data_IF_769713508196
#
_entry.id   IF_769713508196
#
_cell.length_a   1.000
_cell.length_b   1.000
_cell.length_c   1.000
_cell.angle_alpha   90.00
_cell.angle_beta   90.00
_cell.angle_gamma   90.00
#
_symmetry.space_group_name_H-M   'P 1'
#
loop_
_entity.id
_entity.type
_entity.pdbx_description
1 polymer ?
#
# COMPACT_ATOMS: atom_id res chain seq x y z
N UNK A 1 14.18 -29.76 -4.70
CA UNK A 1 15.37 -29.91 -5.01
C UNK A 1 15.60 -27.69 -5.24
N UNK A 2 15.25 -27.04 -5.85
CA UNK A 2 15.34 -25.92 -6.08
C UNK A 2 14.54 -24.98 -4.90
N UNK A 3 13.32 -25.60 -4.34
CA UNK A 3 12.50 -24.86 -3.07
C UNK A 3 13.50 -25.10 -1.78
N UNK A 4 13.79 -26.16 -1.48
CA UNK A 4 14.87 -26.45 -0.90
C UNK A 4 15.87 -25.81 -0.62
N UNK A 5 17.18 -25.81 -1.82
CA UNK A 5 18.08 -24.87 -2.08
C UNK A 5 18.15 -23.21 -1.55
N UNK A 6 16.20 -23.12 -1.59
CA UNK A 6 15.96 -21.58 -1.66
C UNK A 6 15.94 -21.31 -0.33
N UNK A 7 15.08 -22.14 0.04
CA UNK A 7 15.18 -22.39 1.72
C UNK A 7 16.47 -22.45 2.57
N UNK A 8 17.36 -23.13 2.38
CA UNK A 8 18.99 -23.06 2.53
C UNK A 8 19.57 -21.49 2.26
N UNK A 9 19.30 -20.60 0.63
CA UNK A 9 20.09 -19.83 0.62
C UNK A 9 19.66 -18.22 1.73
N UNK A 10 18.33 -18.93 2.42
CA UNK A 10 17.67 -17.94 2.83
C UNK A 10 18.16 -17.87 4.21
N UNK A 11 18.60 -19.01 4.98
CA UNK A 11 18.91 -19.49 6.13
C UNK A 11 20.51 -18.97 6.19
N UNK A 12 20.77 -18.87 5.58
CA UNK A 12 22.74 -18.70 5.31
C UNK A 12 22.36 -16.76 5.23
N UNK A 13 21.22 -16.68 4.28
CA UNK A 13 21.73 -15.28 4.39
C UNK A 13 21.21 -14.33 5.58
N UNK A 14 20.15 -15.12 6.46
CA UNK A 14 19.56 -14.56 8.24
C UNK A 14 20.98 -14.93 8.76
N UNK A 15 21.65 -15.93 8.87
CA UNK A 15 22.70 -16.04 9.14
C UNK A 15 24.05 -15.28 9.26
N UNK A 16 24.21 -15.12 8.37
CA UNK A 16 25.08 -14.25 7.69
C UNK A 16 25.18 -12.60 7.88
N UNK A 17 23.32 -12.25 8.33
CA UNK A 17 23.34 -10.97 8.34
C UNK A 17 23.90 -9.92 6.60
N UNK A 18 23.72 -11.30 5.82
CA UNK A 18 23.20 -10.52 3.92
C UNK A 18 22.11 -10.86 3.54
N UNK A 19 21.86 -9.95 2.32
CA UNK A 19 21.22 -9.77 1.51
C UNK A 19 20.75 -11.01 0.65
N UNK A 20 19.59 -11.67 1.18
CA UNK A 20 19.29 -12.71 0.10
C UNK A 20 19.31 -12.52 -1.38
N UNK A 21 19.44 -13.69 -1.86
CA UNK A 21 19.10 -13.67 -3.32
C UNK A 21 17.85 -14.02 -3.50
N UNK A 22 17.10 -13.57 -4.28
CA UNK A 22 15.45 -13.49 -4.33
C UNK A 22 15.28 -14.92 -5.46
N UNK A 23 14.32 -15.64 -5.40
CA UNK A 23 14.02 -16.79 -5.88
C UNK A 23 13.28 -15.82 -7.31
N UNK A 24 13.40 -17.13 -8.76
CA UNK A 24 12.62 -16.57 -9.78
C UNK A 24 10.74 -17.84 -8.86
N UNK A 25 9.68 -16.57 -9.25
CA UNK A 25 8.77 -17.29 -8.68
C UNK A 25 7.19 -16.02 -8.33
N UNK A 26 6.40 -16.45 -7.57
CA UNK A 26 5.42 -15.41 -7.02
C UNK A 26 6.26 -14.30 -5.88
N UNK A 27 5.47 -14.32 -4.85
CA UNK A 27 5.66 -14.16 -3.75
C UNK A 27 7.40 -13.92 -2.98
N UNK A 28 8.13 -13.61 -2.49
CA UNK A 28 9.26 -13.61 -2.16
C UNK A 28 9.54 -12.62 -0.83
N UNK A 29 10.10 -13.35 0.15
CA UNK A 29 10.47 -12.85 1.43
C UNK A 29 11.68 -12.15 1.26
N UNK A 30 12.25 -11.08 1.37
CA UNK A 30 13.04 -10.28 1.32
C UNK A 30 14.03 -9.88 2.78
N UNK A 31 13.29 -9.88 3.68
CA UNK A 31 13.98 -9.39 5.11
C UNK A 31 14.98 -10.46 5.28
N UNK A 32 16.00 -10.21 5.88
CA UNK A 32 17.04 -10.80 6.51
C UNK A 32 17.79 -10.33 7.68
N UNK A 33 17.17 -9.32 8.37
CA UNK A 33 17.70 -8.58 9.40
C UNK A 33 16.77 -8.93 10.53
N UNK A 34 16.92 -8.60 11.77
CA UNK A 34 16.12 -8.90 13.43
C UNK A 34 14.86 -8.64 12.73
N UNK A 35 14.00 -9.15 13.30
CA UNK A 35 12.66 -9.25 13.18
C UNK A 35 11.91 -8.64 14.14
N UNK A 36 12.52 -8.40 15.41
CA UNK A 36 12.30 -7.73 16.69
C UNK A 36 13.13 -6.55 16.99
N UNK A 37 12.84 -5.37 17.68
CA UNK A 37 13.79 -4.42 18.26
C UNK A 37 13.14 -3.66 19.03
N UNK A 38 13.61 -3.33 20.13
CA UNK A 38 13.48 -2.02 20.88
C UNK A 38 14.07 -0.99 20.60
N UNK A 39 13.21 0.08 20.38
CA UNK A 39 14.01 1.35 20.23
C UNK A 39 13.28 2.03 21.15
N UNK A 40 14.65 2.81 21.58
CA UNK A 40 14.51 3.91 22.92
C UNK A 40 15.07 4.92 22.24
N UNK A 41 15.17 6.56 23.12
CA UNK A 41 15.71 7.91 22.88
C UNK A 41 17.10 7.52 22.85
N UNK A 42 18.04 6.86 22.77
CA UNK A 42 19.34 6.79 23.16
C UNK A 42 20.08 6.71 21.48
N UNK A 43 21.14 7.30 21.57
CA UNK A 43 21.49 7.81 19.90
C UNK A 43 21.92 6.44 19.08
N UNK A 44 22.25 5.65 19.50
CA UNK A 44 22.68 4.08 19.06
C UNK A 44 21.46 3.32 18.60
N UNK A 45 20.27 3.71 19.66
CA UNK A 45 19.19 2.63 19.58
C UNK A 45 17.72 3.27 19.25
N UNK A 46 17.45 3.73 18.62
CA UNK A 46 16.35 5.13 17.99
C UNK A 46 15.72 5.12 16.96
N UNK A 47 16.74 4.22 16.19
CA UNK A 47 16.67 3.67 14.78
C UNK A 47 17.14 2.27 14.74
N UNK A 48 16.25 1.85 13.35
CA UNK A 48 16.36 0.77 12.44
C UNK A 48 16.24 1.03 11.27
N UNK A 49 17.77 0.84 10.18
CA UNK A 49 17.51 1.21 8.97
C UNK A 49 18.06 -0.06 8.17
N UNK A 50 18.06 0.25 7.20
CA UNK A 50 18.44 -1.00 6.22
C UNK A 50 18.45 -0.90 4.54
N UNK A 51 19.57 -1.17 4.22
CA UNK A 51 19.68 -1.39 2.01
C UNK A 51 19.63 -2.55 1.86
N UNK A 52 18.59 -2.87 1.01
CA UNK A 52 18.28 -4.66 0.37
C UNK A 52 19.06 -4.16 -1.25
N UNK A 53 20.14 -4.45 -1.93
CA UNK A 53 20.51 -4.02 -3.12
C UNK A 53 19.25 -4.95 -3.95
N UNK A 54 19.13 -4.84 -5.26
CA UNK A 54 18.44 -5.33 -6.36
C UNK A 54 19.10 -6.59 -6.52
N UNK A 55 18.35 -7.55 -6.77
CA UNK A 55 18.54 -9.20 -7.43
C UNK A 55 18.52 -9.05 -8.58
N UNK A 56 18.90 -10.06 -9.33
CA UNK A 56 18.57 -10.25 -10.95
C UNK A 56 17.35 -10.34 -11.31
N UNK A 57 16.50 -10.63 -10.33
CA UNK A 57 15.26 -11.08 -10.19
C UNK A 57 14.41 -10.15 -10.36
N UNK A 58 14.69 -8.80 -9.82
CA UNK A 58 13.54 -7.81 -9.57
C UNK A 58 13.17 -7.07 -11.23
N UNK A 59 12.52 -7.09 -11.04
CA UNK A 59 11.31 -7.16 -12.28
C UNK A 59 10.24 -5.62 -12.54
N UNK A 60 10.28 -4.40 -13.16
CA UNK A 60 9.92 -3.48 -13.34
C UNK A 60 8.04 -3.95 -13.01
N UNK A 61 7.54 -3.05 -12.49
CA UNK A 61 5.87 -3.52 -11.66
C UNK A 61 6.04 -3.96 -10.38
N UNK A 62 7.01 -4.78 -10.03
CA UNK A 62 6.99 -5.89 -8.74
C UNK A 62 6.36 -4.72 -7.65
N UNK A 63 5.64 -5.48 -6.93
CA UNK A 63 5.54 -4.47 -5.62
C UNK A 63 5.70 -4.86 -4.72
N UNK A 64 6.77 -3.82 -3.48
CA UNK A 64 7.57 -3.89 -2.36
C UNK A 64 6.26 -3.84 -1.00
N UNK A 65 5.81 -4.74 -0.18
CA UNK A 65 5.31 -4.59 0.86
C UNK A 65 6.09 -4.92 1.97
N UNK A 66 6.29 -3.73 2.99
CA UNK A 66 7.09 -3.43 4.44
C UNK A 66 6.17 -3.43 5.47
N UNK A 67 6.15 -4.67 6.02
CA UNK A 67 5.47 -4.37 7.84
C UNK A 67 5.71 -4.23 8.49
N UNK A 68 5.73 -3.78 9.72
CA UNK A 68 5.97 -4.19 11.07
C UNK A 68 5.12 -3.91 12.27
N UNK A 69 5.21 -4.80 13.12
CA UNK A 69 4.00 -4.15 14.37
C UNK A 69 4.42 -3.31 15.35
N UNK A 70 4.02 -2.44 15.75
CA UNK A 70 4.21 -1.27 17.22
C UNK A 70 3.66 -1.60 18.18
N UNK A 71 4.43 -1.80 19.18
CA UNK A 71 3.80 -1.70 20.34
C UNK A 71 4.13 -0.59 21.62
N UNK A 72 3.87 0.07 21.64
CA UNK A 72 3.82 1.33 22.85
C UNK A 72 3.22 0.96 24.07
N UNK A 73 4.40 0.76 25.16
CA UNK A 73 3.77 1.05 26.64
C UNK A 73 2.80 2.30 26.69
N UNK A 74 1.74 1.54 27.71
CA UNK A 74 0.54 2.45 27.99
C UNK A 74 1.55 2.96 28.67
N UNK A 75 1.29 4.72 29.08
CA UNK A 75 1.78 5.61 30.03
C UNK A 75 0.09 7.08 30.18
N UNK A 76 -0.13 6.48 31.09
CA UNK A 76 -1.65 7.50 31.52
C UNK A 76 -1.14 8.34 31.33
N UNK A 77 -1.73 9.18 30.87
CA UNK A 77 -1.60 10.93 30.35
C UNK A 77 -0.50 11.90 29.68
N UNK A 78 0.72 10.93 29.29
CA UNK A 78 1.78 11.00 28.69
C UNK A 78 1.41 11.44 27.28
N UNK A 79 1.68 11.85 26.27
CA UNK A 79 1.90 12.66 25.06
C UNK A 79 2.38 10.45 24.15
N UNK A 80 1.80 10.12 23.65
CA UNK A 80 2.61 9.41 22.96
C UNK A 80 4.13 9.50 22.28
N UNK A 81 4.79 8.99 22.19
CA UNK A 81 6.22 9.18 21.74
C UNK A 81 5.80 8.92 19.95
N UNK A 82 6.74 9.89 19.21
CA UNK A 82 6.66 9.99 17.66
C UNK A 82 7.50 9.03 17.31
N UNK A 83 7.15 7.96 16.34
CA UNK A 83 7.95 6.95 15.34
C UNK A 83 7.27 7.39 13.99
N UNK A 84 8.37 7.54 13.24
CA UNK A 84 8.08 7.18 11.53
C UNK A 84 9.07 6.23 10.68
N UNK A 85 7.83 5.29 9.97
CA UNK A 85 8.89 4.41 9.23
C UNK A 85 8.75 4.84 7.61
N UNK A 86 9.75 5.10 7.08
CA UNK A 86 10.32 5.46 5.67
C UNK A 86 10.76 4.14 5.31
N UNK A 87 10.22 3.74 3.94
CA UNK A 87 10.99 2.79 2.55
C UNK A 87 11.05 4.00 1.46
N UNK A 88 12.41 3.79 0.53
CA UNK A 88 12.21 3.77 -0.67
C UNK A 88 13.10 2.95 -1.41
N UNK A 89 12.32 3.31 -2.81
CA UNK A 89 13.51 2.24 -3.77
C UNK A 89 13.92 3.35 -4.92
N UNK A 90 15.31 3.14 -4.83
CA UNK A 90 16.05 4.25 -5.54
C UNK A 90 16.62 2.91 -7.39
N UNK A 91 16.70 3.75 -7.90
CA UNK A 91 16.95 3.12 -9.40
C UNK A 91 18.40 3.65 -9.72
N UNK A 92 18.84 2.99 -10.74
CA UNK A 92 19.96 3.23 -11.45
C UNK A 92 20.01 4.75 -12.20
N UNK A 93 19.07 5.21 -12.76
CA UNK A 93 19.00 6.33 -13.15
C UNK A 93 19.09 7.53 -12.09
N UNK A 94 19.43 7.21 -10.89
CA UNK A 94 19.15 8.15 -10.05
C UNK A 94 17.80 8.54 -9.53
N UNK A 95 16.86 7.94 -10.29
CA UNK A 95 14.92 8.26 -9.79
C UNK A 95 14.88 7.43 -8.41
N UNK A 96 13.88 8.36 -7.78
CA UNK A 96 13.42 7.71 -6.36
C UNK A 96 12.20 7.83 -6.19
N UNK A 97 11.36 6.28 -5.52
CA UNK A 97 10.03 6.92 -5.53
C UNK A 97 10.10 6.26 -3.37
N UNK A 98 9.28 7.43 -3.02
CA UNK A 98 9.18 7.12 -1.19
C UNK A 98 7.71 6.77 -1.15
N UNK A 99 8.08 6.35 0.29
CA UNK A 99 6.54 6.65 1.20
C UNK A 99 7.30 6.41 2.52
N UNK A 100 6.37 7.09 3.13
CA UNK A 100 6.67 7.34 4.65
C UNK A 100 5.53 7.49 5.71
N UNK A 101 5.35 6.98 6.73
CA UNK A 101 4.30 6.92 7.76
C UNK A 101 4.80 7.24 8.98
N UNK A 102 4.03 8.39 9.43
CA UNK A 102 3.50 8.71 10.77
C UNK A 102 3.24 7.83 11.51
N UNK A 103 3.79 6.88 12.98
CA UNK A 103 3.31 5.84 12.94
C UNK A 103 2.38 6.46 14.83
N UNK A 104 1.45 6.28 15.22
CA UNK A 104 0.42 7.36 15.99
C UNK A 104 -0.01 6.32 17.19
N UNK A 105 -0.26 4.89 17.53
CA UNK A 105 -0.90 4.05 17.67
C UNK A 105 -0.46 2.58 17.47
N UNK A 106 -0.40 2.00 18.68
CA UNK A 106 0.22 0.16 18.50
C UNK A 106 -0.84 -0.67 17.35
N UNK A 107 0.04 -1.33 17.16
CA UNK A 107 -0.21 -2.13 15.72
C UNK A 107 0.34 -2.81 14.54
N UNK A 108 0.03 -3.31 13.80
CA UNK A 108 0.51 -3.63 12.36
C UNK A 108 0.40 -2.28 11.69
N UNK A 109 1.30 -2.15 10.86
CA UNK A 109 1.57 -1.18 10.14
C UNK A 109 2.60 -1.58 8.74
N UNK A 110 2.26 -0.85 7.56
CA UNK A 110 2.62 -0.99 5.63
C UNK A 110 3.31 -0.13 5.39
N UNK A 111 4.42 -0.22 4.86
CA UNK A 111 4.72 0.75 3.57
C UNK A 111 4.54 0.01 2.26
N UNK A 112 3.64 -0.30 0.93
CA UNK A 112 3.48 -0.63 -0.23
C UNK A 112 4.21 0.20 -1.28
N UNK A 113 5.70 0.07 -1.79
CA UNK A 113 5.85 0.50 -3.05
C UNK A 113 5.19 -0.58 -4.23
N UNK A 114 5.44 0.00 -5.33
CA UNK A 114 5.35 -0.40 -6.94
C UNK A 114 6.32 -0.05 -7.22
N UNK A 115 7.71 -0.81 -8.18
CA UNK A 115 8.09 -0.59 -8.88
C UNK A 115 7.58 0.09 -10.11
N UNK A 116 7.89 1.38 -10.69
CA UNK A 116 7.80 1.80 -11.63
C UNK A 116 8.73 1.31 -13.52
N UNK A 117 8.40 1.98 -14.21
CA UNK A 117 9.26 1.76 -15.47
C UNK A 117 10.15 2.88 -15.72
N UNK A 118 10.61 3.30 -14.57
CA UNK A 118 11.46 4.45 -14.64
C UNK A 118 12.83 3.82 -14.36
N UNK A 119 13.39 2.71 -14.50
CA UNK A 119 14.59 2.12 -15.08
C UNK A 119 14.77 1.04 -13.97
N UNK A 120 16.07 -0.09 -13.97
CA UNK A 120 16.20 -0.83 -13.10
C UNK A 120 16.30 -0.67 -12.10
N UNK A 121 15.62 -1.31 -10.87
CA UNK A 121 15.70 -0.77 -9.42
C UNK A 121 17.35 -0.85 -9.02
N UNK A 122 17.91 -0.53 -8.32
CA UNK A 122 19.16 -0.46 -8.10
C UNK A 122 19.49 -0.89 -6.47
N UNK A 123 18.27 -0.50 -5.35
CA UNK A 123 18.13 -0.52 -4.24
C UNK A 123 17.12 -0.39 -3.17
N UNK A 124 16.68 -1.20 -2.36
CA UNK A 124 15.36 -0.41 -1.49
C UNK A 124 16.25 -0.29 0.05
N UNK A 125 15.97 1.56 0.17
CA UNK A 125 16.24 1.53 1.66
C UNK A 125 15.48 2.20 1.86
N UNK A 126 14.92 1.89 3.49
CA UNK A 126 14.24 2.15 4.40
C UNK A 126 14.68 2.46 5.86
N UNK A 127 13.87 2.94 7.26
CA UNK A 127 14.33 3.20 7.94
C UNK A 127 12.72 3.27 8.98
N UNK A 128 13.00 2.86 10.47
CA UNK A 128 12.09 3.00 11.67
C UNK A 128 12.93 3.80 12.69
N UNK A 129 12.40 5.23 12.61
CA UNK A 129 13.12 6.32 13.35
C UNK A 129 12.26 6.46 14.91
N UNK A 130 12.71 6.48 16.12
CA UNK A 130 11.70 6.44 17.01
C UNK A 130 12.43 7.86 18.11
N UNK A 131 11.61 8.81 18.04
CA UNK A 131 11.41 10.10 18.80
C UNK A 131 10.50 9.97 20.13
N UNK A 132 11.13 10.05 21.36
CA UNK A 132 10.50 9.81 22.81
C UNK A 132 10.79 10.32 23.58
N UNK A 133 10.88 10.37 24.84
CA UNK A 133 11.19 10.80 26.17
C UNK A 133 12.31 9.76 26.76
N UNK A 134 13.26 10.25 28.05
CA UNK A 134 13.89 9.33 28.16
C UNK A 134 13.71 7.91 28.83
N UNK A 135 12.35 7.62 29.16
CA UNK A 135 12.08 6.52 29.28
C UNK A 135 11.35 5.66 28.49
N UNK A 136 10.85 6.33 27.16
CA UNK A 136 9.94 6.02 26.49
C UNK A 136 10.75 4.84 25.78
N UNK A 137 9.92 4.06 25.16
CA UNK A 137 10.47 3.07 23.96
C UNK A 137 9.26 2.64 23.69
N UNK A 138 9.73 2.00 22.21
CA UNK A 138 8.81 1.41 21.00
C UNK A 138 9.41 -0.48 21.26
N UNK A 139 7.83 -1.13 21.02
CA UNK A 139 8.47 -2.41 20.58
C UNK A 139 8.22 -2.33 19.43
N UNK A 140 9.11 -2.84 18.24
CA UNK A 140 8.99 -3.12 17.06
C UNK A 140 9.31 -4.42 16.08
N UNK A 141 8.71 -5.14 16.08
CA UNK A 141 8.51 -6.74 16.12
C UNK A 141 7.59 -7.06 14.65
N UNK A 142 7.47 -8.48 13.93
CA UNK A 142 7.56 -8.91 12.88
C UNK A 142 7.48 -8.23 11.98
N UNK A 143 8.45 -7.64 11.78
CA UNK A 143 9.26 -6.80 10.82
C UNK A 143 9.49 -7.89 9.35
N UNK A 144 8.90 -7.42 8.23
CA UNK A 144 8.82 -8.14 7.50
C UNK A 144 8.78 -7.42 6.19
N UNK A 145 9.52 -8.00 4.96
CA UNK A 145 8.99 -7.40 3.38
C UNK A 145 9.42 -8.77 2.65
N UNK A 146 7.98 -7.85 1.60
CA UNK A 146 7.81 -9.27 0.59
C UNK A 146 7.59 -8.30 -1.15
N UNK A 147 8.49 -9.04 -1.39
CA UNK A 147 7.64 -9.00 -2.98
C UNK A 147 6.78 -9.45 -3.96
N UNK A 148 5.76 -9.56 -4.43
CA UNK A 148 4.98 -9.45 -4.75
C UNK A 148 4.85 -9.17 -6.31
N UNK A 149 5.39 -10.31 -7.17
CA UNK A 149 5.27 -10.12 -8.95
C UNK A 149 3.59 -9.70 -9.43
N UNK A 150 3.73 -8.46 -9.98
CA UNK A 150 2.46 -8.05 -10.44
C UNK A 150 2.22 -9.40 -12.12
N UNK A 151 1.86 -10.59 -11.58
CA UNK A 151 1.52 -11.57 -12.75
C UNK A 151 -0.15 -11.22 -13.03
N UNK A 152 -0.27 -9.77 -14.33
CA UNK A 152 -1.23 -9.40 -14.94
C UNK A 152 -1.11 -9.03 -16.05
N UNK A 153 -1.70 -9.01 -17.19
CA UNK A 153 -2.01 -8.31 -18.13
C UNK A 153 -2.64 -7.14 -17.13
N UNK A 154 -2.70 -5.89 -17.84
CA UNK A 154 -3.53 -5.12 -17.04
C UNK A 154 -4.34 -4.84 -18.41
N UNK A 155 -5.90 -5.55 -18.04
CA UNK A 155 -7.11 -5.69 -19.01
C UNK A 155 -6.95 -4.49 -19.88
N UNK A 156 -6.67 -4.61 -21.05
CA UNK A 156 -6.46 -3.08 -22.02
C UNK A 156 -8.11 -2.64 -21.27
N UNK A 157 -7.80 -1.29 -21.42
CA UNK A 157 -8.83 -0.64 -21.02
C UNK A 157 -10.02 -1.13 -22.20
N UNK A 158 -11.11 -2.06 -22.05
CA UNK A 158 -12.28 -2.74 -22.41
C UNK A 158 -12.69 -1.70 -24.23
N UNK A 159 -11.93 -1.60 -24.92
CA UNK A 159 -12.01 -0.87 -26.24
C UNK A 159 -14.15 -1.09 -26.41
N UNK A 160 -14.99 -0.56 -26.95
CA UNK A 160 -16.01 -1.09 -27.13
C UNK A 160 -16.31 -1.86 -27.69
N UNK A 161 -17.25 -3.23 -27.51
CA UNK A 161 -17.35 -3.86 -28.55
C UNK A 161 -17.90 -3.28 -29.55
N UNK A 162 -17.71 -3.65 -31.06
CA UNK A 162 -18.32 -3.53 -32.17
C UNK A 162 -20.06 -4.07 -31.70
N UNK A 163 -21.04 -4.46 -31.69
CA UNK A 163 -22.43 -4.95 -31.96
C UNK A 163 -22.19 -5.27 -33.35
N UNK A 164 -21.77 -6.20 -33.14
CA UNK A 164 -21.77 -7.13 -34.96
C UNK A 164 -23.37 -7.87 -34.69
N UNK A 165 -24.04 -7.82 -35.76
CA UNK A 165 -25.93 -7.96 -36.22
C UNK A 165 -25.94 -9.40 -37.12
N UNK A 166 -27.32 -10.01 -36.54
CA UNK A 166 -27.96 -10.87 -37.60
C UNK A 166 -28.19 -12.32 -37.46
N UNK A 167 -28.15 -12.81 -36.50
CA UNK A 167 -29.42 -14.01 -37.09
C UNK A 167 -30.83 -14.06 -36.81
N UNK A 168 -31.33 -13.78 -38.81
CA UNK A 168 -33.15 -13.32 -38.67
C UNK A 168 -33.83 -15.13 -38.57
N UNK A 169 -34.53 -14.99 -37.81
CA UNK A 169 -35.36 -15.91 -37.71
C UNK A 169 -36.78 -15.10 -37.60
N UNK A 170 -37.96 -15.28 -38.59
CA UNK A 170 -39.01 -15.05 -38.74
C UNK A 170 -40.17 -15.35 -38.00
N UNK A 171 -41.18 -15.30 -36.88
CA UNK A 171 -42.65 -14.67 -37.56
C UNK A 171 -42.99 -14.32 -36.04
N UNK A 172 -44.08 -13.70 -36.02
CA UNK A 172 -44.92 -12.78 -35.36
C UNK A 172 -46.26 -13.47 -34.53
N UNK A 173 -46.91 -13.43 -34.03
CA UNK A 173 -47.05 -12.17 -33.13
C UNK A 173 -48.03 -12.50 -31.16
N UNK A 174 -47.87 -11.56 -30.58
CA UNK A 174 -49.19 -11.35 -29.37
C UNK A 174 -48.16 -11.62 -28.28
N UNK A 175 -48.12 -11.22 -27.19
CA UNK A 175 -49.10 -10.07 -26.06
C UNK A 175 -48.31 -9.22 -25.23
N UNK A 176 -49.47 -7.88 -25.18
CA UNK A 176 -48.74 -7.23 -24.22
C UNK A 176 -49.23 -7.40 -22.69
N UNK A 177 -48.37 -7.20 -22.12
CA UNK A 177 -48.57 -6.49 -20.35
C UNK A 177 -47.56 -5.31 -19.95
N UNK A 178 -48.36 -3.82 -19.95
CA UNK A 178 -47.91 -2.91 -19.18
C UNK A 178 -46.81 -3.15 -17.70
N UNK A 179 -45.85 -2.65 -18.00
CA UNK A 179 -45.35 -1.59 -16.67
C UNK A 179 -44.77 -0.42 -17.01
N UNK A 180 -45.45 1.06 -16.42
CA UNK A 180 -44.82 1.79 -17.71
C UNK A 180 -43.41 2.66 -16.88
N UNK A 181 -42.97 3.09 -17.84
CA UNK A 181 -41.44 3.81 -17.67
C UNK A 181 -41.50 5.24 -17.15
N UNK A 182 -40.52 4.65 -15.61
CA UNK A 182 -40.38 6.26 -15.17
C UNK A 182 -39.52 6.84 -15.59
N UNK A 183 -39.99 8.23 -15.76
CA UNK A 183 -39.66 9.67 -16.51
C UNK A 183 -37.75 9.77 -16.11
N UNK A 184 -37.24 10.24 -17.20
CA UNK A 184 -35.76 10.00 -17.06
C UNK A 184 -35.46 11.46 -16.14
N UNK A 185 -34.54 11.04 -14.84
CA UNK A 185 -34.09 11.83 -13.96
C UNK A 185 -33.33 13.28 -14.70
N UNK A 186 -33.96 14.60 -14.84
CA UNK A 186 -32.85 15.49 -15.60
C UNK A 186 -31.95 16.09 -14.84
N UNK A 187 -30.60 15.47 -15.49
CA UNK A 187 -29.11 15.89 -14.69
C UNK A 187 -29.14 17.97 -14.82
N UNK A 188 -29.23 18.71 -13.71
CA UNK A 188 -29.24 19.52 -13.89
C UNK A 188 -27.49 19.97 -13.98
N UNK A 189 -27.43 21.05 -15.06
CA UNK A 189 -26.26 21.90 -15.00
C UNK A 189 -25.40 22.27 -13.80
N UNK A 190 -24.04 22.49 -13.52
CA UNK A 190 -23.32 23.04 -12.70
C UNK A 190 -23.77 24.32 -12.21
N UNK A 191 -24.47 24.93 -13.31
CA UNK A 191 -24.59 26.40 -13.28
C UNK A 191 -26.10 26.53 -12.40
N UNK A 192 -26.97 25.63 -12.95
CA UNK A 192 -28.35 25.50 -12.13
C UNK A 192 -27.92 25.48 -10.89
N UNK A 193 -27.18 24.31 -10.28
CA UNK A 193 -26.74 24.00 -9.24
C UNK A 193 -26.50 25.08 -8.26
N UNK A 194 -25.56 25.69 -9.00
CA UNK A 194 -25.01 26.98 -8.11
C UNK A 194 -26.44 28.79 -8.48
N UNK A 195 -27.17 28.78 -8.82
CA UNK A 195 -27.88 29.36 -8.64
C UNK A 195 -29.15 28.84 -7.75
N UNK A 196 -29.56 27.55 -7.61
CA UNK A 196 -30.31 26.87 -6.33
C UNK A 196 -29.60 27.37 -4.86
N UNK A 197 -28.13 26.82 -4.97
CA UNK A 197 -27.59 27.01 -3.54
C UNK A 197 -27.31 28.81 -3.46
N UNK A 198 -28.02 29.51 -4.11
CA UNK A 198 -27.82 30.87 -3.59
C UNK A 198 -29.25 31.27 -3.32
N UNK A 199 -30.25 30.74 -3.41
CA UNK A 199 -31.34 31.03 -3.68
C UNK A 199 -32.17 30.43 -2.20
N UNK A 200 -31.97 29.36 -1.63
CA UNK A 200 -32.36 28.69 -0.57
C UNK A 200 -32.19 29.58 0.92
N UNK A 201 -32.94 29.62 1.78
CA UNK A 201 -32.88 30.52 3.20
C UNK A 201 -32.41 29.49 3.79
N UNK A 202 -31.40 30.30 4.62
CA UNK A 202 -30.42 28.95 5.46
C UNK A 202 -31.47 28.07 6.72
N UNK A 203 -31.27 27.51 6.83
CA UNK A 203 -31.62 26.03 7.83
C UNK A 203 -31.15 26.46 9.15
N UNK A 204 -32.20 27.13 10.39
CA UNK A 204 -31.92 27.33 11.44
C UNK A 204 -31.69 26.21 11.98
N UNK A 205 -30.66 26.11 12.48
CA UNK A 205 -30.04 24.84 13.42
C UNK A 205 -30.40 25.38 15.04
N UNK A 206 -31.63 24.45 15.43
CA UNK A 206 -31.80 24.69 16.76
C UNK A 206 -30.72 24.19 17.73
N UNK A 207 -30.68 24.58 18.89
CA UNK A 207 -29.83 23.84 20.12
C UNK A 207 -30.26 22.84 20.54
N UNK A 208 -29.54 21.59 21.04
CA UNK A 208 -29.56 20.44 21.76
C UNK A 208 -29.55 21.35 22.71
N UNK A 209 -30.83 20.63 23.52
CA UNK A 209 -31.00 21.04 25.15
C UNK A 209 -30.16 19.66 26.05
N UNK A 210 -29.83 20.21 26.94
CA UNK A 210 -29.04 19.69 27.78
C UNK A 210 -29.69 18.44 28.19
#
# INVERSE_FOLDING_TARGET
MKEEQASINHMVAIRDKKSPVSQPGDSVELWFMEQVSCLTNAQDNNKISFVIPADVNSQDRDALVWKASFFYPSKAGKAMPETYMAMQMVYRNDSVITSSRKITRSGEQEIRLQSDTLGALREVRGYIYFEGGKDDYVLVHNISMKRYRVTGEIAKPVEPVPTDSTRTVKSAPVSKDTLTPQEPVKRMNPEELNHRRRTMPARKLQPMKR
#
